data_IF_982497266067
#
_entry.id   IF_982497266067
#
_cell.length_a   1.000
_cell.length_b   1.000
_cell.length_c   1.000
_cell.angle_alpha   90.00
_cell.angle_beta   90.00
_cell.angle_gamma   90.00
#
_symmetry.space_group_name_H-M   'P 1'
#
loop_
_entity.id
_entity.type
_entity.pdbx_description
1 polymer ?
#
# COMPACT_ATOMS: atom_id res chain seq x y z
N UNK A 1 14.37 28.21 0.75
CA UNK A 1 12.93 27.75 0.84
C UNK A 1 12.49 26.61 1.76
N UNK A 2 11.94 26.90 2.75
CA UNK A 2 10.79 25.80 3.53
C UNK A 2 10.40 24.77 2.50
N UNK A 3 10.66 23.79 2.07
CA UNK A 3 9.44 22.93 1.82
C UNK A 3 8.69 22.45 2.32
N UNK A 4 7.19 22.84 2.05
CA UNK A 4 5.69 21.96 2.80
C UNK A 4 4.99 21.61 1.55
N UNK A 5 4.86 20.06 1.48
CA UNK A 5 4.61 19.14 0.60
C UNK A 5 3.33 19.37 1.24
N UNK A 6 2.62 19.72 2.26
CA UNK A 6 1.21 18.81 2.83
C UNK A 6 0.87 19.32 4.34
N UNK A 7 -0.26 19.99 3.85
CA UNK A 7 -0.83 20.07 5.49
C UNK A 7 -1.97 19.34 6.17
N UNK A 8 -2.28 18.12 6.44
CA UNK A 8 -3.35 17.85 7.26
C UNK A 8 -3.43 17.48 8.43
N UNK A 9 -4.65 17.99 8.67
CA UNK A 9 -5.34 18.12 10.00
C UNK A 9 -6.57 16.53 9.73
N UNK A 10 -5.88 16.05 11.09
CA UNK A 10 -6.83 14.22 10.62
C UNK A 10 -7.80 14.18 12.03
N UNK A 11 -7.74 15.33 12.86
CA UNK A 11 -8.37 15.29 14.08
C UNK A 11 -9.60 14.58 14.60
N UNK A 12 -10.78 15.01 13.18
CA UNK A 12 -11.92 14.95 13.04
C UNK A 12 -12.41 14.00 12.17
N UNK A 13 -11.41 13.55 11.73
CA UNK A 13 -11.67 12.66 10.50
C UNK A 13 -11.37 11.05 11.11
N UNK A 14 -9.72 10.56 11.82
CA UNK A 14 -9.51 9.50 12.47
C UNK A 14 -10.93 8.98 13.36
N UNK A 15 -11.62 9.12 13.82
CA UNK A 15 -12.63 8.10 14.40
C UNK A 15 -13.70 7.48 12.98
N UNK A 16 -13.94 8.18 12.13
CA UNK A 16 -14.87 7.94 11.10
C UNK A 16 -13.67 6.50 10.14
N UNK A 17 -12.33 6.87 9.83
CA UNK A 17 -11.31 6.23 9.84
C UNK A 17 -11.95 4.65 10.34
N UNK A 18 -11.33 4.69 11.29
CA UNK A 18 -11.49 3.81 12.64
C UNK A 18 -12.03 2.79 12.25
N UNK A 19 -13.57 3.53 12.73
CA UNK A 19 -15.06 2.60 12.12
C UNK A 19 -15.47 2.22 10.96
N UNK A 20 -15.02 3.04 9.72
CA UNK A 20 -14.50 2.19 8.63
C UNK A 20 -13.71 0.68 8.64
N UNK A 21 -12.35 0.76 9.36
CA UNK A 21 -11.39 -0.29 9.07
C UNK A 21 -12.12 -1.18 10.01
N UNK A 22 -12.63 -0.68 10.99
CA UNK A 22 -13.53 -1.94 11.70
C UNK A 22 -14.44 -3.07 11.13
N UNK A 23 -15.22 -1.91 10.49
CA UNK A 23 -16.29 -2.55 9.23
C UNK A 23 -15.24 -3.35 7.91
N UNK A 24 -14.36 -3.23 7.50
CA UNK A 24 -13.43 -3.95 7.06
C UNK A 24 -12.63 -5.10 7.37
N UNK A 25 -12.34 -4.97 8.62
CA UNK A 25 -12.03 -6.20 9.30
C UNK A 25 -12.85 -6.83 9.70
N UNK A 26 -14.63 -6.90 10.32
CA UNK A 26 -15.52 -7.84 10.33
C UNK A 26 -16.11 -8.23 9.14
N UNK A 27 -15.81 -7.65 7.81
CA UNK A 27 -16.20 -8.56 6.56
C UNK A 27 -14.75 -9.41 6.29
N UNK A 28 -13.72 -8.96 6.30
CA UNK A 28 -12.62 -9.88 6.02
C UNK A 28 -12.19 -11.08 6.66
N UNK A 29 -12.75 -11.06 7.93
CA UNK A 29 -12.80 -12.20 9.23
C UNK A 29 -13.06 -13.58 8.17
N UNK A 30 -14.24 -13.86 6.90
CA UNK A 30 -14.65 -14.87 6.41
C UNK A 30 -13.47 -15.50 5.65
N UNK A 31 -12.14 -14.52 5.47
CA UNK A 31 -11.15 -14.45 4.02
C UNK A 31 -10.34 -15.71 5.04
N UNK A 32 -9.79 -16.22 3.81
CA UNK A 32 -7.99 -17.03 4.23
C UNK A 32 -7.11 -16.26 4.62
N UNK A 33 -6.75 -16.05 5.63
CA UNK A 33 -5.30 -15.87 6.11
C UNK A 33 -4.38 -17.05 5.46
N UNK A 34 -3.15 -16.57 4.60
CA UNK A 34 -2.29 -17.71 4.49
C UNK A 34 -0.56 -17.08 5.28
N UNK A 35 -0.04 -18.69 5.58
CA UNK A 35 1.23 -17.41 5.83
C UNK A 35 2.15 -17.88 4.72
N UNK A 36 3.24 -17.24 5.16
CA UNK A 36 4.79 -17.07 3.98
C UNK A 36 4.64 -18.80 3.20
N UNK A 37 4.61 -20.03 3.91
CA UNK A 37 4.74 -21.33 3.84
C UNK A 37 3.63 -21.42 2.46
N UNK A 38 2.57 -21.31 3.20
CA UNK A 38 1.26 -21.53 2.49
C UNK A 38 1.48 -21.22 0.83
N UNK A 39 1.76 -19.69 1.40
CA UNK A 39 1.89 -18.72 0.12
C UNK A 39 2.67 -19.40 -1.17
N UNK A 40 3.83 -19.96 -0.76
CA UNK A 40 4.95 -20.70 -1.35
C UNK A 40 4.80 -21.78 -1.83
N UNK A 41 3.91 -22.35 -1.82
CA UNK A 41 3.33 -23.69 -1.85
C UNK A 41 2.31 -23.56 -2.86
N UNK A 42 1.44 -22.37 -3.34
CA UNK A 42 0.08 -22.35 -3.77
C UNK A 42 1.14 -21.74 -5.21
N UNK A 43 0.06 -22.80 -6.49
CA UNK A 43 0.08 -22.48 -7.82
C UNK A 43 -0.74 -21.21 -7.42
N UNK A 44 -0.19 -19.84 -7.95
CA UNK A 44 -0.87 -18.52 -8.28
C UNK A 44 -1.16 -18.35 -10.19
N UNK A 45 -2.27 -17.89 -9.80
CA UNK A 45 -3.56 -16.68 -10.73
C UNK A 45 -2.72 -15.95 -11.02
N UNK A 46 -1.85 -15.74 -12.18
CA UNK A 46 -1.29 -14.30 -12.89
C UNK A 46 -1.77 -14.51 -14.09
N UNK A 47 -1.85 -13.17 -14.77
CA UNK A 47 -2.25 -12.85 -15.92
C UNK A 47 -2.69 -13.67 -17.27
N UNK A 48 -1.46 -14.51 -17.35
CA UNK A 48 -1.64 -15.45 -18.40
C UNK A 48 -1.92 -16.56 -18.12
N UNK A 49 -2.09 -17.28 -16.72
CA UNK A 49 -2.70 -17.95 -16.01
C UNK A 49 -4.11 -18.37 -15.77
N UNK A 50 -4.61 -17.38 -15.73
CA UNK A 50 -5.49 -16.59 -15.47
C UNK A 50 -6.98 -16.86 -16.88
N UNK A 51 -6.18 -16.16 -18.15
CA UNK A 51 -6.55 -16.73 -19.50
C UNK A 51 -7.11 -18.13 -19.84
N UNK A 52 -5.28 -18.99 -19.33
CA UNK A 52 -5.68 -20.26 -20.00
C UNK A 52 -6.53 -21.03 -18.62
N UNK A 53 -7.21 -20.59 -17.58
CA UNK A 53 -8.14 -21.13 -16.80
C UNK A 53 -9.65 -20.99 -17.13
N UNK A 54 -9.75 -19.75 -17.49
CA UNK A 54 -11.06 -19.25 -18.18
C UNK A 54 -11.44 -19.72 -19.25
N UNK A 55 -10.49 -20.08 -20.05
CA UNK A 55 -10.78 -20.87 -21.37
C UNK A 55 -11.07 -22.28 -21.10
N UNK A 56 -10.25 -22.49 -20.13
CA UNK A 56 -10.48 -24.35 -20.18
C UNK A 56 -12.16 -24.44 -19.24
N UNK A 57 -12.27 -23.79 -18.93
CA UNK A 57 -13.18 -23.79 -18.01
C UNK A 57 -14.61 -23.03 -19.15
N UNK A 58 -14.58 -22.41 -20.28
CA UNK A 58 -15.58 -21.92 -21.35
C UNK A 58 -15.22 -23.55 -22.19
N UNK A 59 -14.57 -24.00 -22.21
CA UNK A 59 -14.39 -25.55 -23.04
C UNK A 59 -14.79 -27.00 -22.32
N UNK A 60 -14.98 -26.89 -20.68
CA UNK A 60 -15.17 -27.44 -20.39
C UNK A 60 -16.87 -27.51 -19.85
N UNK A 61 -17.31 -26.48 -19.64
CA UNK A 61 -19.04 -26.11 -19.80
C UNK A 61 -19.80 -26.35 -21.43
N UNK A 62 -18.54 -26.37 -22.17
CA UNK A 62 -19.16 -27.04 -23.16
C UNK A 62 -19.13 -28.63 -23.93
N UNK A 63 -18.37 -28.88 -22.95
CA UNK A 63 -18.21 -30.51 -22.50
C UNK A 63 -18.18 -31.06 -21.43
N UNK A 64 -19.28 -30.86 -20.62
CA UNK A 64 -19.80 -31.64 -19.75
C UNK A 64 -19.82 -33.18 -19.91
N UNK A 65 -20.46 -33.26 -20.79
CA UNK A 65 -20.19 -35.08 -20.99
C UNK A 65 -19.20 -35.68 -20.57
N UNK A 66 -18.15 -35.22 -21.07
CA UNK A 66 -16.87 -35.85 -21.10
C UNK A 66 -16.31 -35.80 -19.87
N UNK A 67 -16.83 -34.83 -18.69
CA UNK A 67 -16.49 -34.71 -17.32
C UNK A 67 -16.58 -35.97 -16.33
N UNK A 68 -15.56 -36.47 -15.74
CA UNK A 68 -16.35 -37.14 -14.50
C UNK A 68 -16.96 -37.17 -13.55
N UNK A 69 -17.93 -37.90 -12.83
CA UNK A 69 -18.65 -37.55 -11.82
C UNK A 69 -17.81 -37.33 -10.27
N UNK A 70 -16.78 -36.95 -10.20
CA UNK A 70 -16.11 -36.41 -9.03
C UNK A 70 -15.90 -34.89 -9.58
N UNK A 71 -15.68 -33.96 -10.72
CA UNK A 71 -15.10 -32.72 -11.09
C UNK A 71 -16.46 -32.01 -11.16
N UNK A 72 -16.13 -30.93 -10.36
CA UNK A 72 -17.42 -29.89 -9.54
C UNK A 72 -17.23 -29.14 -10.65
N UNK A 73 -17.52 -29.24 -11.92
CA UNK A 73 -17.51 -27.24 -12.67
C UNK A 73 -18.27 -26.29 -12.24
N UNK A 74 -19.14 -26.65 -11.75
CA UNK A 74 -20.22 -25.75 -10.91
C UNK A 74 -19.36 -24.95 -9.82
N UNK A 75 -18.82 -25.39 -9.12
CA UNK A 75 -17.64 -24.84 -7.73
C UNK A 75 -16.70 -24.37 -8.65
N UNK A 76 -16.24 -24.42 -9.80
CA UNK A 76 -14.98 -23.81 -10.15
C UNK A 76 -15.53 -22.28 -10.43
N UNK A 77 -16.78 -22.73 -11.53
CA UNK A 77 -17.32 -20.81 -11.84
C UNK A 77 -17.84 -19.97 -10.73
N UNK A 78 -17.86 -21.15 -9.69
CA UNK A 78 -18.48 -19.72 -8.07
C UNK A 78 -17.53 -19.52 -7.41
N UNK A 79 -16.00 -19.89 -8.23
CA UNK A 79 -14.72 -19.82 -7.42
C UNK A 79 -14.21 -18.73 -8.46
N UNK A 80 -14.37 -18.67 -9.65
CA UNK A 80 -14.33 -17.15 -10.54
C UNK A 80 -15.36 -16.50 -10.56
N UNK A 81 -16.55 -16.43 -10.24
CA UNK A 81 -17.44 -15.15 -9.99
C UNK A 81 -16.88 -14.53 -8.52
N UNK A 82 -16.51 -15.09 -7.67
CA UNK A 82 -16.09 -14.94 -6.67
C UNK A 82 -15.29 -14.10 -6.38
N UNK A 83 -13.72 -14.38 -7.46
CA UNK A 83 -12.62 -13.89 -7.60
C UNK A 83 -12.75 -12.78 -8.33
N UNK A 84 -13.74 -12.99 -9.33
CA UNK A 84 -14.23 -11.26 -10.25
C UNK A 84 -14.71 -10.39 -9.29
N UNK A 85 -15.26 -10.73 -8.16
CA UNK A 85 -16.34 -9.83 -7.58
C UNK A 85 -15.16 -9.28 -6.80
N UNK A 86 -14.46 -9.82 -5.98
CA UNK A 86 -12.97 -9.44 -5.11
C UNK A 86 -12.41 -8.44 -5.69
N UNK A 87 -11.60 -8.33 -7.25
CA UNK A 87 -10.41 -8.39 -7.83
C UNK A 87 -10.75 -6.79 -8.00
N UNK A 88 -11.92 -6.11 -8.12
CA UNK A 88 -12.09 -4.49 -8.28
C UNK A 88 -11.64 -3.72 -6.56
N UNK A 89 -12.37 -4.53 -5.62
CA UNK A 89 -12.00 -4.45 -4.13
C UNK A 89 -10.62 -4.31 -4.00
N UNK A 90 -9.99 -5.24 -4.29
CA UNK A 90 -8.74 -5.74 -3.84
C UNK A 90 -7.58 -4.02 -4.67
N UNK A 91 -8.07 -4.12 -6.00
CA UNK A 91 -7.42 -2.51 -6.62
C UNK A 91 -8.02 -1.57 -5.97
N UNK A 92 -9.23 -1.68 -5.21
CA UNK A 92 -9.20 -0.24 -4.62
C UNK A 92 -8.70 0.32 -3.12
N UNK A 93 -8.52 -0.91 -2.64
CA UNK A 93 -7.85 -1.00 -0.94
C UNK A 93 -6.40 -1.11 -1.11
N UNK A 94 -5.92 -1.12 -2.55
CA UNK A 94 -4.33 -1.43 -2.71
C UNK A 94 -4.08 0.43 -3.04
N UNK A 95 -5.05 1.24 -3.73
CA UNK A 95 -4.89 2.69 -4.01
C UNK A 95 -5.33 3.42 -3.00
N UNK A 96 -5.88 3.11 -2.03
CA UNK A 96 -6.15 3.68 -0.46
C UNK A 96 -4.48 3.59 0.12
N UNK A 97 -4.25 2.38 -0.07
CA UNK A 97 -2.80 1.82 0.96
C UNK A 97 -1.68 2.49 0.28
N UNK A 98 -1.61 2.79 -1.20
CA UNK A 98 -0.83 3.37 -2.12
C UNK A 98 -0.76 5.52 -1.86
N UNK A 99 -2.16 5.68 -1.28
CA UNK A 99 -2.23 7.18 -0.81
C UNK A 99 -1.99 7.46 0.57
N UNK A 100 -2.36 6.96 1.28
CA UNK A 100 -1.47 6.77 2.44
C UNK A 100 0.19 6.50 2.60
N UNK A 101 0.82 5.41 1.58
CA UNK A 101 1.84 5.74 1.99
C UNK A 101 2.36 6.77 1.40
N UNK A 102 2.24 7.31 0.13
CA UNK A 102 2.70 8.84 -0.24
C UNK A 102 2.09 9.72 0.51
N UNK A 103 0.94 10.01 0.87
CA UNK A 103 0.89 11.07 2.28
C UNK A 103 2.15 11.00 3.64
N UNK A 104 2.60 9.41 4.01
CA UNK A 104 3.38 9.59 4.76
C UNK A 104 4.65 9.78 4.54
N UNK A 105 5.23 9.87 3.02
CA UNK A 105 6.00 10.29 2.64
C UNK A 105 6.63 11.74 2.66
N UNK A 106 5.57 12.37 2.05
CA UNK A 106 5.30 13.50 2.17
C UNK A 106 5.75 14.15 3.24
N UNK A 107 4.87 14.37 4.52
CA UNK A 107 4.62 15.09 5.79
C UNK A 107 6.62 14.16 6.09
N UNK A 108 6.83 12.84 5.98
CA UNK A 108 8.31 12.56 6.43
C UNK A 108 9.05 13.62 5.64
N UNK A 109 9.07 14.02 5.11
CA UNK A 109 9.74 14.87 4.03
C UNK A 109 9.80 16.62 4.48
N UNK A 110 8.25 16.86 4.87
CA UNK A 110 8.64 18.51 5.39
C UNK A 110 9.01 18.00 6.91
N UNK A 111 8.79 16.88 7.49
CA UNK A 111 9.12 17.07 8.99
C UNK A 111 10.94 17.02 9.05
N UNK A 112 11.42 16.43 8.14
CA UNK A 112 12.90 16.63 7.90
C UNK A 112 13.41 17.93 7.37
N UNK A 113 12.63 18.72 6.47
CA UNK A 113 13.25 19.64 5.91
C UNK A 113 13.01 20.82 6.90
N UNK A 114 12.22 20.94 7.85
CA UNK A 114 12.17 21.81 8.79
C UNK A 114 12.55 21.48 10.10
N UNK A 115 12.85 20.55 10.58
CA UNK A 115 13.89 19.82 11.42
C UNK A 115 15.43 20.42 10.81
N UNK A 116 15.93 20.45 9.60
CA UNK A 116 16.79 21.04 9.51
C UNK A 116 17.31 22.34 9.09
N UNK A 117 16.22 22.77 8.85
CA UNK A 117 16.22 24.67 8.79
C UNK A 117 15.86 24.89 10.75
N UNK A 118 15.62 24.28 11.42
CA UNK A 118 15.32 24.85 12.72
C UNK A 118 16.65 24.61 13.31
N UNK A 119 17.11 22.95 12.88
CA UNK A 119 18.82 22.65 13.54
C UNK A 119 19.84 24.12 12.74
N UNK A 120 19.45 24.72 11.87
CA UNK A 120 20.24 25.52 11.39
C UNK A 120 20.66 26.77 12.07
N UNK A 121 19.10 26.99 12.11
CA UNK A 121 18.85 28.40 13.24
C UNK A 121 19.64 28.07 14.64
N UNK A 122 19.04 26.93 15.23
CA UNK A 122 19.61 26.91 16.46
C UNK A 122 21.45 27.08 16.63
N UNK A 123 22.11 26.59 15.56
CA UNK A 123 23.76 26.57 14.73
C UNK A 123 23.60 28.21 14.82
N UNK A 124 23.20 29.05 14.55
CA UNK A 124 23.47 30.48 14.82
C UNK A 124 23.04 31.08 15.35
N UNK A 125 22.24 31.11 16.22
CA UNK A 125 21.51 31.98 17.18
C UNK A 125 21.38 31.25 18.59
N UNK A 126 21.35 29.65 18.56
CA UNK A 126 21.50 28.90 19.91
C UNK A 126 22.91 28.97 20.22
N UNK A 127 22.49 28.75 21.85
CA UNK A 127 23.98 28.36 23.11
C UNK A 127 24.44 27.62 22.47
N UNK A 128 25.77 27.16 22.69
CA UNK A 128 26.30 26.00 22.09
C UNK A 128 26.11 24.56 22.71
N UNK A 129 26.02 24.62 24.03
CA UNK A 129 25.32 23.54 24.82
C UNK A 129 24.15 23.02 24.48
N UNK A 130 23.27 23.61 24.09
CA UNK A 130 22.15 22.98 23.58
C UNK A 130 22.23 22.73 22.50
N UNK A 131 22.48 23.05 21.54
CA UNK A 131 23.12 22.21 19.97
C UNK A 131 23.83 20.92 19.93
N UNK A 132 24.70 20.82 20.82
CA UNK A 132 25.54 19.55 21.08
C UNK A 132 25.02 18.39 21.07
N UNK A 133 23.97 18.08 21.56
CA UNK A 133 23.14 16.32 21.32
C UNK A 133 22.57 16.40 19.85
N UNK A 134 22.27 17.74 18.80
CA UNK A 134 21.67 17.26 17.98
C UNK A 134 22.91 17.19 17.03
N UNK A 135 23.82 17.56 17.45
CA UNK A 135 25.13 17.73 16.24
C UNK A 135 25.35 16.02 16.57
N UNK A 136 25.63 15.50 17.62
CA UNK A 136 25.90 14.51 18.08
C UNK A 136 25.17 13.43 16.97
N UNK A 137 23.68 13.31 17.47
CA UNK A 137 22.87 12.39 16.45
C UNK A 137 22.86 12.39 15.20
N UNK A 138 23.26 13.42 14.40
CA UNK A 138 23.52 13.82 13.51
C UNK A 138 24.45 13.14 12.49
N UNK A 139 25.85 13.15 13.21
CA UNK A 139 26.48 12.45 12.82
C UNK A 139 26.49 10.74 12.76
N UNK A 140 26.18 10.19 13.66
CA UNK A 140 25.42 8.83 13.80
C UNK A 140 24.89 8.19 12.75
N UNK A 141 24.32 8.87 11.74
CA UNK A 141 23.82 8.48 10.46
C UNK A 141 22.58 9.21 9.92
N UNK A 142 22.83 10.50 9.94
CA UNK A 142 21.52 11.39 9.37
C UNK A 142 22.51 11.97 7.86
N UNK A 143 21.92 11.23 7.38
CA UNK A 143 22.76 12.00 5.27
C UNK A 143 21.50 12.38 4.58
N UNK A 144 21.17 14.06 4.71
CA UNK A 144 20.43 14.33 3.95
C UNK A 144 20.65 14.01 2.60
N UNK A 145 19.57 13.36 2.10
CA UNK A 145 19.30 13.24 0.14
C UNK A 145 18.82 14.68 0.01
N UNK A 146 19.50 15.02 -1.37
CA UNK A 146 18.81 16.74 -1.81
C UNK A 146 18.02 15.52 -2.78
N UNK A 147 16.51 16.26 -2.92
CA UNK A 147 15.44 15.53 -3.76
C UNK A 147 15.95 17.31 -4.68
N UNK A 148 16.40 16.98 -5.69
CA UNK A 148 16.68 18.05 -6.80
C UNK A 148 14.60 18.16 -7.05
N UNK A 149 14.34 19.39 -7.07
CA UNK A 149 13.00 19.36 -7.84
C UNK A 149 13.05 19.08 -9.52
N UNK A 150 11.96 18.17 -9.77
CA UNK A 150 11.83 17.73 -11.39
C UNK A 150 11.39 18.81 -12.43
N UNK A 151 12.40 18.97 -13.25
CA UNK A 151 12.30 19.73 -14.62
C UNK A 151 10.95 19.69 -14.83
N UNK A 152 10.28 20.90 -14.48
CA UNK A 152 8.69 20.67 -15.49
C UNK A 152 9.06 21.00 -17.20
N UNK A 153 8.29 19.62 -17.34
CA UNK A 153 8.61 20.02 -19.14
C UNK A 153 7.20 20.49 -19.18
N UNK A 154 7.90 21.66 -19.50
CA UNK A 154 6.80 22.86 -20.57
C UNK A 154 6.55 21.62 -21.73
N UNK A 155 5.15 21.69 -22.05
CA UNK A 155 4.63 21.27 -23.56
C UNK A 155 3.65 22.38 -23.80
#
# INVERSE_FOLDING_TARGET
MTQNLTSLDLAEELPQLDAALDTIDRILKAFVSLDADQMRRLSKLGDKTESFCRQTAAILDQNRQALPPGFDLDELKRDFAAFDLLRPRLNRIEALAAKCADTQIALGSDILSASYDGYALLKVFGKADNVAPLRDSLRSGIRRKTITPGKASAT
#
